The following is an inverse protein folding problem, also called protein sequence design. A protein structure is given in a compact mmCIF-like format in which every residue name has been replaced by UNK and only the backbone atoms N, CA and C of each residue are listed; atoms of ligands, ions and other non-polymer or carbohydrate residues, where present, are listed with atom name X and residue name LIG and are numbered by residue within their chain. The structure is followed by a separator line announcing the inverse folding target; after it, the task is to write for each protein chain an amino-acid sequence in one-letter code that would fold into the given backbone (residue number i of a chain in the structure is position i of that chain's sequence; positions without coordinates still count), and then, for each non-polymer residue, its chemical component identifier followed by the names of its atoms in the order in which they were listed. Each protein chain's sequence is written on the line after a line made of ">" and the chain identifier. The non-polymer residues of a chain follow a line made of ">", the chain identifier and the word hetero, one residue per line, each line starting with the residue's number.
data_IF_514752621311
#
_entry.id   IF_514752621311
#
_cell.length_a   1.000
_cell.length_b   1.000
_cell.length_c   1.000
_cell.angle_alpha   90.00
_cell.angle_beta   90.00
_cell.angle_gamma   90.00
#
_symmetry.space_group_name_H-M   'P 1'
#
loop_
_entity.id
_entity.type
_entity.pdbx_description
1 polymer ?
#
# COMPACT_ATOMS: atom_id res chain seq x y z
N UNK A 1 -20.26 -9.15 2.73
CA UNK A 1 -19.33 -7.98 2.43
C UNK A 1 -19.08 -8.03 1.13
N UNK A 2 -19.22 -7.39 -0.37
CA UNK A 2 -18.58 -7.35 -1.20
C UNK A 2 -16.92 -7.50 -1.07
N UNK A 3 -16.34 -9.09 -1.19
CA UNK A 3 -15.06 -8.32 -1.55
C UNK A 3 -14.64 -7.28 -2.16
N UNK A 4 -13.27 -6.40 -1.83
CA UNK A 4 -12.74 -5.42 -2.80
C UNK A 4 -12.33 -6.25 -4.01
N UNK A 5 -12.40 -5.69 -5.05
CA UNK A 5 -12.03 -5.91 -6.37
C UNK A 5 -10.92 -4.20 -7.04
N UNK A 6 -9.91 -4.53 -6.84
CA UNK A 6 -8.63 -3.18 -7.55
C UNK A 6 -8.73 -3.86 -9.24
N UNK A 7 -9.41 -2.55 -9.55
CA UNK A 7 -9.19 -2.31 -11.43
C UNK A 7 -8.09 -1.94 -12.00
N UNK A 8 -7.65 -2.34 -12.33
CA UNK A 8 -6.07 -1.38 -12.83
C UNK A 8 -6.13 -1.60 -14.48
N UNK A 9 -5.70 -0.70 -15.90
CA UNK A 9 -5.41 -0.37 -16.75
C UNK A 9 -5.78 -2.40 -17.59
N UNK A 10 -4.89 -3.64 -17.11
CA UNK A 10 -4.76 -4.46 -17.96
C UNK A 10 -5.49 -5.28 -16.70
N UNK A 11 -5.65 -5.33 -15.58
CA UNK A 11 -5.66 -6.60 -14.44
C UNK A 11 -6.78 -6.17 -13.50
N UNK A 12 -7.56 -6.98 -12.87
CA UNK A 12 -8.43 -7.52 -11.69
C UNK A 12 -7.45 -8.42 -10.71
N UNK A 13 -7.70 -7.62 -9.27
CA UNK A 13 -6.85 -8.06 -8.21
C UNK A 13 -7.98 -8.33 -7.16
N UNK A 14 -8.23 -9.17 -6.38
CA UNK A 14 -9.07 -9.98 -5.94
C UNK A 14 -8.70 -10.74 -4.69
N UNK A 15 -8.87 -10.39 -3.28
CA UNK A 15 -8.57 -11.33 -2.12
C UNK A 15 -9.44 -12.77 -2.47
N UNK A 16 -8.75 -14.35 -2.23
CA UNK A 16 -9.64 -15.11 -2.72
C UNK A 16 -10.28 -15.42 -1.46
N UNK A 17 -11.50 -16.38 -1.51
CA UNK A 17 -12.25 -16.80 -0.76
C UNK A 17 -11.72 -17.46 0.17
N UNK A 18 -11.99 -18.12 1.69
CA UNK A 18 -11.72 -19.33 2.09
C UNK A 18 -11.78 -20.92 1.50
N UNK A 19 -12.65 -20.94 0.86
CA UNK A 19 -13.24 -21.90 0.10
C UNK A 19 -11.40 -22.26 -1.74
N UNK A 20 -11.45 -20.54 -1.95
CA UNK A 20 -10.78 -20.44 -2.98
C UNK A 20 -9.13 -21.09 -3.04
N UNK A 21 -9.33 -20.50 -1.27
CA UNK A 21 -7.65 -20.66 -0.69
C UNK A 21 -7.66 -22.33 -0.47
N UNK A 22 -8.34 -22.99 -0.10
CA UNK A 22 -8.34 -24.21 0.31
C UNK A 22 -8.55 -25.09 -1.27
N UNK A 23 -9.01 -24.83 -2.50
CA UNK A 23 -8.89 -25.29 -2.80
C UNK A 23 -7.47 -25.15 -3.70
N UNK A 24 -6.70 -23.98 -3.84
CA UNK A 24 -5.34 -23.62 -4.29
C UNK A 24 -4.44 -24.27 -3.10
N UNK A 25 -4.43 -24.76 -2.21
CA UNK A 25 -3.61 -25.67 -1.24
C UNK A 25 -3.67 -26.87 -1.64
N UNK A 26 -4.54 -27.63 -2.29
CA UNK A 26 -5.14 -28.93 -2.51
C UNK A 26 -4.51 -28.99 -4.42
N UNK A 27 -4.33 -27.76 -4.65
CA UNK A 27 -4.17 -28.35 -5.98
C UNK A 27 -2.51 -27.48 -6.39
N UNK A 28 -2.02 -27.74 -5.19
CA UNK A 28 -0.18 -26.68 -5.44
C UNK A 28 0.23 -28.30 -5.01
N UNK A 29 1.55 -28.94 -5.97
CA UNK A 29 2.12 -29.54 -5.73
C UNK A 29 3.89 -29.16 -4.85
N UNK A 30 3.90 -28.04 -5.47
CA UNK A 30 5.08 -27.59 -4.59
C UNK A 30 4.90 -27.38 -2.93
N UNK A 31 5.39 -28.12 -1.74
CA UNK A 31 5.43 -28.24 -0.59
C UNK A 31 5.68 -26.87 0.36
N UNK A 32 6.50 -25.97 -0.56
CA UNK A 32 6.65 -24.79 0.52
C UNK A 32 5.40 -23.67 0.03
N UNK A 33 5.28 -23.53 -1.07
CA UNK A 33 3.99 -22.91 -1.51
C UNK A 33 2.37 -23.41 -0.98
N UNK A 34 2.69 -24.63 -1.03
CA UNK A 34 0.99 -25.70 -0.22
C UNK A 34 1.46 -25.23 1.48
N UNK A 35 2.54 -25.08 2.14
CA UNK A 35 2.36 -24.62 3.35
C UNK A 35 2.36 -23.27 3.33
N UNK A 36 3.03 -22.07 2.53
CA UNK A 36 2.31 -21.00 2.40
C UNK A 36 0.97 -20.54 2.92
N UNK A 37 -0.12 -21.22 1.56
CA UNK A 37 -1.60 -20.99 1.03
C UNK A 37 -2.11 -21.39 2.44
N UNK A 38 -1.52 -22.41 3.05
CA UNK A 38 -2.10 -23.11 4.56
C UNK A 38 -1.82 -21.73 5.92
N UNK A 39 -0.96 -21.56 5.59
CA UNK A 39 -0.56 -20.53 6.75
C UNK A 39 -1.97 -19.03 6.44
N UNK A 40 -1.74 -18.83 5.52
CA UNK A 40 -2.85 -17.83 4.74
C UNK A 40 -3.89 -17.99 5.30
N UNK A 41 -4.68 -19.78 5.37
CA UNK A 41 -5.90 -20.01 5.17
C UNK A 41 -5.97 -20.06 6.55
N UNK A 42 -5.49 -20.29 7.58
CA UNK A 42 -5.42 -20.31 9.41
C UNK A 42 -5.22 -19.06 9.38
N UNK A 43 -4.36 -17.68 9.12
CA UNK A 43 -4.26 -16.30 9.07
C UNK A 43 -6.07 -15.65 9.21
N UNK A 44 -6.49 -15.87 7.78
CA UNK A 44 -7.65 -15.90 7.37
C UNK A 44 -8.70 -16.29 8.61
N UNK A 45 -8.56 -17.36 9.34
CA UNK A 45 -9.58 -17.65 9.86
C UNK A 45 -9.59 -17.46 11.18
N UNK A 46 -8.42 -16.90 11.43
CA UNK A 46 -7.86 -16.39 12.76
C UNK A 46 -8.23 -15.55 13.15
N UNK A 47 -8.24 -14.62 12.17
CA UNK A 47 -8.45 -12.93 11.90
C UNK A 47 -9.63 -12.42 10.89
N UNK A 48 -10.79 -12.84 11.46
CA UNK A 48 -12.18 -12.91 10.15
C UNK A 48 -12.26 -11.05 9.78
N UNK A 49 -12.06 -10.17 10.70
CA UNK A 49 -12.06 -8.54 10.75
C UNK A 49 -10.70 -8.28 9.84
N UNK A 50 -9.72 -8.95 9.75
CA UNK A 50 -8.42 -8.27 9.29
C UNK A 50 -8.43 -9.44 8.19
N UNK A 51 -9.24 -10.09 7.83
CA UNK A 51 -8.72 -11.21 6.54
C UNK A 51 -8.22 -10.95 5.39
N UNK A 52 -8.59 -9.72 4.72
CA UNK A 52 -7.73 -9.27 3.63
C UNK A 52 -5.94 -8.58 3.56
N UNK A 53 -5.77 -9.07 5.15
CA UNK A 53 -3.91 -8.99 4.97
C UNK A 53 -3.51 -10.08 4.88
N UNK A 54 -4.11 -11.21 5.16
CA UNK A 54 -4.09 -12.81 5.56
C UNK A 54 -4.47 -13.63 4.27
N UNK A 55 -5.07 -13.38 3.46
CA UNK A 55 -5.47 -14.24 1.99
C UNK A 55 -4.64 -13.34 0.73
N UNK A 56 -4.53 -14.65 0.03
CA UNK A 56 -4.00 -14.61 -1.40
C UNK A 56 -4.73 -13.31 -1.92
N UNK A 57 -4.13 -12.79 -2.80
CA UNK A 57 -5.09 -11.77 -3.86
C UNK A 57 -4.54 -12.16 -5.09
N UNK A 58 -5.18 -13.34 -5.54
CA UNK A 58 -5.55 -13.39 -7.21
C UNK A 58 -5.19 -12.09 -8.39
N UNK A 59 -4.62 -12.49 -9.26
CA UNK A 59 -4.44 -11.46 -10.11
C UNK A 59 -4.79 -12.24 -11.74
N UNK A 60 -5.78 -11.62 -12.20
CA UNK A 60 -6.56 -12.01 -13.51
C UNK A 60 -6.36 -10.84 -14.59
N UNK A 61 -6.40 -11.20 -15.91
CA UNK A 61 -5.67 -10.22 -17.14
C UNK A 61 -7.81 -9.77 -17.20
N UNK A 62 -7.83 -8.54 -17.10
CA UNK A 62 -9.36 -8.15 -17.64
C UNK A 62 -10.18 -8.28 -18.36
N UNK A 63 -9.28 -8.67 -19.69
CA UNK A 63 -10.23 -8.59 -20.85
C UNK A 63 -10.52 -10.48 -20.89
N UNK A 64 -9.62 -11.19 -20.56
CA UNK A 64 -10.08 -12.69 -20.45
C UNK A 64 -10.48 -13.47 -19.79
N UNK A 65 -10.22 -12.49 -17.88
CA UNK A 65 -10.38 -13.17 -16.34
C UNK A 65 -9.43 -14.47 -16.80
N UNK A 66 -8.24 -14.62 -17.23
CA UNK A 66 -7.40 -15.45 -17.15
C UNK A 66 -6.19 -15.43 -16.03
N UNK A 67 -6.26 -16.48 -14.86
CA UNK A 67 -5.15 -15.80 -13.64
C UNK A 67 -3.42 -15.82 -13.83
N UNK A 68 -2.99 -14.96 -13.62
CA UNK A 68 -1.78 -14.81 -14.05
C UNK A 68 -0.58 -14.34 -13.13
N UNK A 69 -1.24 -14.87 -11.73
CA UNK A 69 -0.54 -15.08 -10.11
C UNK A 69 -1.10 -14.33 -9.52
N UNK A 70 -0.72 -14.31 -8.23
CA UNK A 70 -0.64 -14.20 -6.96
C UNK A 70 -0.22 -12.56 -6.41
N UNK A 71 -0.37 -12.37 -5.38
CA UNK A 71 0.36 -11.34 -5.12
C UNK A 71 -0.46 -11.74 -2.68
N UNK A 72 0.27 -11.34 -1.83
CA UNK A 72 -0.55 -11.24 -0.56
C UNK A 72 0.68 -10.36 0.13
N UNK A 73 -0.06 -9.81 1.43
CA UNK A 73 0.34 -9.26 2.68
C UNK A 73 0.65 -10.52 3.85
N UNK A 74 1.81 -10.05 4.24
CA UNK A 74 1.99 -11.64 5.28
C UNK A 74 1.44 -10.62 7.03
N UNK A 75 0.50 -10.51 6.83
CA UNK A 75 -0.40 -10.21 7.54
C UNK A 75 -0.92 -8.67 7.97
N UNK A 76 -1.00 -8.20 8.78
CA UNK A 76 -1.21 -6.57 9.14
C UNK A 76 -0.62 -5.88 9.43
N UNK A 77 -1.13 -5.37 9.08
CA UNK A 77 0.31 -3.62 9.95
C UNK A 77 0.52 -3.98 11.03
N UNK A 78 1.89 -3.88 11.48
CA UNK A 78 2.30 -4.37 12.47
C UNK A 78 3.28 -2.98 12.34
N UNK A 79 3.59 -1.76 13.83
CA UNK A 79 4.74 -1.03 13.92
C UNK A 79 4.34 -0.21 12.63
N UNK A 80 3.26 0.17 12.25
CA UNK A 80 2.97 1.34 10.93
C UNK A 80 3.64 0.62 9.31
N UNK A 81 4.06 -0.81 9.47
CA UNK A 81 4.69 -1.58 8.23
C UNK A 81 3.96 -2.73 8.04
N UNK A 82 4.24 -3.01 7.10
CA UNK A 82 3.29 -4.97 6.45
C UNK A 82 4.77 -4.38 5.33
N UNK A 83 4.54 -6.25 5.50
CA UNK A 83 5.78 -6.83 3.67
C UNK A 83 4.31 -7.59 2.72
N UNK A 84 4.86 -7.11 1.69
CA UNK A 84 4.12 -7.71 0.43
C UNK A 84 4.80 -9.07 0.02
N UNK A 85 4.32 -9.93 -0.48
CA UNK A 85 4.55 -11.21 -1.74
C UNK A 85 4.32 -10.90 -2.69
N UNK A 86 4.54 -11.46 -3.91
CA UNK A 86 4.26 -11.54 -5.66
C UNK A 86 4.59 -12.15 -6.56
N UNK A 87 3.66 -13.18 -7.16
CA UNK A 87 4.11 -13.54 -8.41
C UNK A 87 3.84 -13.62 -8.90
N UNK A 88 4.10 -14.00 -10.36
CA UNK A 88 3.47 -13.89 -11.61
C UNK A 88 4.17 -14.92 -12.47
N UNK A 89 3.30 -15.92 -13.10
CA UNK A 89 3.42 -17.19 -13.88
C UNK A 89 4.32 -16.77 -14.85
N UNK A 90 5.25 -18.13 -14.94
CA UNK A 90 6.38 -17.61 -16.31
C UNK A 90 6.08 -17.38 -17.21
N UNK A 91 4.85 -18.08 -18.18
CA UNK A 91 4.26 -17.62 -19.44
C UNK A 91 3.78 -16.14 -19.34
N UNK A 92 3.50 -15.33 -18.44
CA UNK A 92 2.80 -14.12 -18.20
C UNK A 92 3.89 -12.97 -17.82
N UNK A 93 5.04 -13.68 -17.82
CA UNK A 93 6.31 -12.64 -17.21
C UNK A 93 6.50 -11.58 -18.59
N UNK A 94 7.74 -10.85 -17.73
CA UNK A 94 7.58 -9.62 -18.58
C UNK A 94 6.72 -8.60 -19.60
N UNK A 95 5.48 -8.51 -19.12
CA UNK A 95 4.26 -7.88 -20.01
C UNK A 95 3.83 -6.63 -19.06
N UNK A 96 4.75 -6.55 -18.06
CA UNK A 96 4.97 -5.52 -16.64
C UNK A 96 3.77 -5.86 -15.80
N UNK A 97 2.88 -7.04 -15.90
CA UNK A 97 1.78 -7.00 -15.17
C UNK A 97 1.71 -7.32 -13.51
N UNK A 98 3.60 -7.51 -13.02
CA UNK A 98 4.29 -7.45 -11.77
C UNK A 98 4.08 -6.16 -10.84
N UNK A 99 4.88 -5.25 -11.90
CA UNK A 99 4.58 -3.87 -11.44
C UNK A 99 3.62 -2.83 -11.77
N UNK A 100 1.96 -3.53 -12.60
CA UNK A 100 0.72 -2.82 -12.12
C UNK A 100 0.34 -3.31 -11.03
N UNK A 101 0.14 -4.75 -10.55
CA UNK A 101 -0.06 -5.10 -9.79
C UNK A 101 0.10 -4.69 -8.23
N UNK A 102 2.19 -4.76 -8.21
CA UNK A 102 2.36 -4.19 -6.92
C UNK A 102 2.19 -2.52 -6.83
N UNK A 103 1.89 -1.94 -7.62
CA UNK A 103 1.46 -0.60 -7.44
C UNK A 103 0.11 -0.41 -7.04
N UNK A 104 -1.15 -1.00 -7.56
CA UNK A 104 -2.40 -1.02 -7.39
C UNK A 104 -2.43 -1.59 -5.65
N UNK A 105 -1.77 -2.82 -5.08
CA UNK A 105 -2.19 -3.26 -3.63
C UNK A 105 -1.34 -2.68 -2.87
N UNK A 106 -0.05 -1.73 -3.16
CA UNK A 106 0.47 -1.16 -2.53
C UNK A 106 -0.68 0.17 -1.95
N UNK A 107 -1.04 0.93 -2.91
CA UNK A 107 -1.74 1.93 -3.02
C UNK A 107 -3.20 1.43 -2.59
N UNK A 108 -3.84 0.58 -2.26
CA UNK A 108 -4.91 -0.55 -1.83
C UNK A 108 -4.02 -0.26 -0.21
N UNK A 109 -3.40 -0.53 0.34
CA UNK A 109 -3.00 -0.87 1.36
C UNK A 109 -2.93 0.41 2.31
N UNK A 110 -2.22 1.28 1.71
CA UNK A 110 -1.97 2.99 2.23
C UNK A 110 -3.75 3.17 2.37
N UNK A 111 -4.68 2.81 1.58
CA UNK A 111 -5.50 3.97 1.44
C UNK A 111 -6.79 3.06 2.38
N UNK A 112 -6.64 1.65 2.97
CA UNK A 112 -7.10 1.07 3.73
C UNK A 112 -6.69 1.15 5.26
N UNK A 113 -5.57 1.21 5.17
CA UNK A 113 -5.24 1.59 7.08
C UNK A 113 -4.57 2.64 7.35
N UNK A 114 -5.00 3.41 7.91
CA UNK A 114 -4.15 4.71 8.36
C UNK A 114 -3.11 5.06 8.94
N UNK A 115 -2.99 3.26 9.81
CA UNK A 115 -1.23 3.37 10.16
C UNK A 115 -0.32 2.71 9.40
N UNK A 116 -0.45 2.97 8.25
CA UNK A 116 0.54 2.31 7.68
C UNK A 116 1.60 3.08 7.20
N UNK A 117 2.25 3.22 7.63
CA UNK A 117 3.47 4.34 6.52
C UNK A 117 4.26 3.58 5.62
N UNK A 118 4.52 2.29 6.05
CA UNK A 118 5.39 1.58 5.12
C UNK A 118 4.88 0.31 4.60
N UNK A 119 5.41 0.44 2.97
CA UNK A 119 4.83 -1.36 2.78
C UNK A 119 6.80 -1.68 2.60
N UNK A 120 6.76 -2.66 3.09
CA UNK A 120 8.18 -3.25 2.47
C UNK A 120 8.34 -4.80 1.59
N UNK A 121 8.97 -5.26 1.30
CA UNK A 121 8.96 -6.36 0.03
C UNK A 121 10.66 -6.53 0.28
N UNK A 122 10.73 -8.03 -0.08
CA UNK A 122 11.87 -8.57 0.15
C UNK A 122 11.78 -9.51 -1.13
N UNK A 123 13.36 -9.20 -1.73
CA UNK A 123 13.46 -9.99 -3.10
C UNK A 123 15.28 -10.89 -3.20
N UNK A 124 15.18 -11.85 -4.03
CA UNK A 124 16.61 -12.62 -4.04
C UNK A 124 17.41 -11.39 -4.30
N UNK A 125 18.84 -11.49 -4.02
CA UNK A 125 19.71 -10.84 -4.88
C UNK A 125 19.80 -10.94 -6.55
N UNK A 126 19.43 -12.19 -6.86
CA UNK A 126 19.77 -12.77 -8.34
C UNK A 126 18.01 -12.19 -9.23
N UNK A 127 17.44 -12.28 -8.21
CA UNK A 127 15.88 -11.99 -9.22
C UNK A 127 16.00 -10.10 -9.24
N UNK A 128 16.95 -10.21 -10.43
CA UNK A 128 16.73 -8.87 -11.02
C UNK A 128 15.36 -8.17 -11.74
N UNK A 129 14.69 -9.29 -11.87
CA UNK A 129 13.04 -8.69 -12.23
C UNK A 129 12.08 -8.71 -11.29
N UNK A 130 12.75 -9.02 -9.95
CA UNK A 130 11.81 -8.56 -8.94
C UNK A 130 12.73 -6.72 -8.22
N UNK A 131 13.61 -7.04 -8.61
CA UNK A 131 14.17 -5.93 -7.85
C UNK A 131 13.76 -4.54 -9.07
N UNK A 132 14.19 -4.64 -10.35
CA UNK A 132 13.26 -4.01 -10.92
C UNK A 132 11.95 -3.31 -10.84
N UNK A 133 10.98 -4.50 -11.28
CA UNK A 133 9.60 -3.70 -10.42
C UNK A 133 9.50 -3.43 -8.98
N UNK A 134 10.09 -3.89 -7.64
CA UNK A 134 9.87 -2.79 -6.83
C UNK A 134 10.52 -1.50 -6.96
N UNK A 135 11.79 -0.74 -7.38
CA UNK A 135 12.52 -0.15 -7.78
C UNK A 135 11.38 1.36 -8.93
N UNK A 136 11.02 0.29 -9.99
CA UNK A 136 9.88 1.20 -11.41
C UNK A 136 8.79 1.29 -9.99
N UNK A 137 8.26 0.86 -9.35
CA UNK A 137 7.27 1.72 -8.20
C UNK A 137 7.79 2.21 -7.11
N UNK A 138 8.74 2.95 -6.87
CA UNK A 138 9.56 3.57 -5.98
C UNK A 138 9.74 2.95 -4.66
N UNK A 139 10.08 1.94 -4.77
CA UNK A 139 10.76 0.94 -3.15
C UNK A 139 12.16 1.84 -3.34
N UNK A 140 12.73 1.72 -2.05
CA UNK A 140 14.25 1.71 -2.18
C UNK A 140 14.74 1.04 -0.97
N UNK A 141 16.06 0.98 -1.21
CA UNK A 141 16.59 -0.39 -0.87
C UNK A 141 16.77 0.09 1.10
N UNK A 142 16.37 -0.78 1.41
CA UNK A 142 16.39 -0.60 3.30
C UNK A 142 17.56 -1.41 4.06
N UNK A 143 18.15 -2.27 3.17
CA UNK A 143 18.99 -3.19 4.31
C UNK A 143 18.81 -4.60 3.35
N UNK A 144 19.23 -5.88 4.23
CA UNK A 144 18.81 -7.14 4.21
C UNK A 144 17.69 -7.77 4.82
N UNK A 145 17.06 -8.41 4.80
CA UNK A 145 15.66 -9.21 5.70
C UNK A 145 16.32 -11.13 5.77
N UNK A 146 15.56 -11.43 6.23
CA UNK A 146 15.67 -12.77 6.37
C UNK A 146 15.69 -13.30 4.75
N UNK A 147 14.93 -13.20 4.14
CA UNK A 147 14.56 -13.99 2.99
C UNK A 147 15.44 -12.89 1.15
N UNK A 148 16.44 -12.43 2.14
CA UNK A 148 16.80 -11.36 0.58
C UNK A 148 17.43 -9.96 1.04
N UNK A 149 17.37 -8.91 -0.14
CA UNK A 149 17.36 -7.46 0.04
C UNK A 149 16.35 -7.47 0.29
N UNK A 150 15.80 -6.27 1.42
CA UNK A 150 14.69 -5.41 1.83
C UNK A 150 14.57 -4.31 0.92
N UNK A 151 13.44 -4.10 0.35
CA UNK A 151 12.83 -3.04 -0.19
C UNK A 151 11.69 -2.15 0.78
N UNK A 152 11.80 -1.01 1.08
CA UNK A 152 10.86 -0.31 1.26
C UNK A 152 9.92 0.90 0.75
N UNK A 153 8.80 1.13 0.55
CA UNK A 153 7.75 2.31 -0.02
C UNK A 153 7.51 2.93 1.04
N UNK A 154 7.49 4.48 1.23
CA UNK A 154 6.78 5.39 2.45
C UNK A 154 5.63 5.68 1.72
N UNK A 155 4.34 5.96 2.69
CA UNK A 155 3.19 6.30 2.22
C UNK A 155 3.47 7.72 1.83
N UNK A 156 3.05 8.20 0.08
CA UNK A 156 3.17 9.80 -0.14
C UNK A 156 2.77 10.65 0.83
N UNK A 157 3.39 11.44 0.90
CA UNK A 157 3.03 12.79 1.36
C UNK A 157 1.52 13.51 0.94
N UNK A 158 0.71 13.87 1.17
CA UNK A 158 0.09 14.67 0.89
C UNK A 158 -0.04 16.33 1.28
N UNK A 159 -0.38 16.97 0.25
CA UNK A 159 0.05 18.74 1.27
C UNK A 159 -1.42 19.32 1.65
N UNK A 160 -1.90 19.06 2.72
CA UNK A 160 -2.71 19.70 3.52
C UNK A 160 -3.04 21.06 3.32
N UNK A 161 -2.09 21.94 2.88
CA UNK A 161 -1.56 23.38 3.00
C UNK A 161 -2.21 23.44 1.56
N UNK A 162 -2.07 22.85 0.23
CA UNK A 162 -2.35 22.78 -0.87
C UNK A 162 -4.06 23.19 -1.11
N UNK A 163 -4.63 21.98 -0.19
CA UNK A 163 -5.86 21.64 -0.49
C UNK A 163 -6.67 22.72 -0.16
N UNK A 164 -6.13 23.08 1.53
CA UNK A 164 -7.06 23.99 2.45
C UNK A 164 -7.06 25.12 1.63
N UNK A 165 -5.87 25.52 1.20
CA UNK A 165 -5.79 26.90 -0.31
C UNK A 165 -6.93 27.45 -0.45
N UNK A 166 -7.10 26.12 -1.49
CA UNK A 166 -8.25 26.17 -2.49
C UNK A 166 -9.40 26.36 -2.14
N UNK A 167 -9.62 25.18 -1.15
CA UNK A 167 -10.92 25.47 -0.68
C UNK A 167 -10.98 26.38 0.47
N UNK A 168 -10.54 27.22 0.87
CA UNK A 168 -10.38 29.09 1.43
C UNK A 168 -10.72 29.79 0.43
N UNK A 169 -9.70 29.74 -0.60
CA UNK A 169 -10.03 30.25 -1.58
C UNK A 169 -11.32 30.39 -2.19
N UNK A 170 -12.42 29.38 -2.38
CA UNK A 170 -13.52 29.15 -2.85
C UNK A 170 -14.49 29.79 -1.66
N UNK A 171 -14.31 29.50 -0.53
CA UNK A 171 -15.50 30.08 0.52
C UNK A 171 -14.96 31.44 0.93
N UNK A 172 -14.27 31.85 0.47
CA UNK A 172 -13.41 33.50 0.84
C UNK A 172 -14.01 33.97 0.00
N UNK A 173 -14.31 32.94 -1.46
CA UNK A 173 -14.64 34.28 -2.53
C UNK A 173 -16.60 34.43 -2.67
N UNK A 174 -17.21 33.37 -2.16
CA UNK A 174 -18.60 33.10 -1.49
C UNK A 174 -18.70 34.24 -0.69
N UNK A 175 -18.12 34.36 0.47
CA UNK A 175 -18.38 35.35 1.30
C UNK A 175 -18.44 36.53 1.25
N UNK A 176 -17.56 36.72 0.62
CA UNK A 176 -16.74 38.42 0.02
C UNK A 176 -17.65 38.72 -1.27
N UNK A 177 -18.46 37.63 -1.95
CA UNK A 177 -19.71 38.35 -2.45
C UNK A 177 -20.57 38.53 -1.70
N UNK A 178 -21.18 38.03 -0.78
CA UNK A 178 -22.17 38.43 0.29
C UNK A 178 -22.07 39.80 0.80
N UNK A 179 -20.44 40.18 1.21
CA UNK A 179 -20.32 41.38 1.89
C UNK A 179 -19.67 42.23 0.60
N UNK A 180 -19.94 42.38 -0.43
CA UNK A 180 -19.31 43.21 -1.60
C UNK A 180 -18.60 43.60 -1.38
N UNK A 181 -17.35 42.73 -0.46
CA UNK A 181 -16.05 42.80 -1.01
C UNK A 181 -15.06 41.38 -0.58
N UNK A 182 -14.97 41.28 -2.02
CA UNK A 182 -14.51 40.15 -3.07
C UNK A 182 -13.18 39.76 -2.36
N UNK A 183 -12.40 41.36 -2.29
CA UNK A 183 -10.64 41.28 -1.71
C UNK A 183 -10.85 40.47 -0.41
N UNK A 184 -11.72 40.74 0.30
CA UNK A 184 -11.26 40.97 1.88
C UNK A 184 -11.62 39.53 2.17
N UNK A 185 -12.92 38.88 1.37
CA UNK A 185 -13.44 37.86 1.72
C UNK A 185 -12.35 36.45 1.08
N UNK A 186 -11.43 36.79 -0.15
CA UNK A 186 -10.57 35.86 -1.08
C UNK A 186 -9.08 36.02 0.10
N UNK A 187 -9.06 36.93 1.17
CA UNK A 187 -7.81 37.25 2.19
C UNK A 187 -7.84 36.22 2.80
N UNK A 188 -8.74 36.52 3.40
CA UNK A 188 -9.77 35.87 5.34
C UNK A 188 -9.49 34.45 4.91
N UNK A 189 -10.55 34.12 3.77
CA UNK A 189 -10.14 32.42 3.54
C UNK A 189 -8.98 31.65 3.22
N UNK A 190 -7.87 32.63 2.40
CA UNK A 190 -6.58 32.19 2.00
C UNK A 190 -6.00 32.38 3.25
N UNK A 191 -6.09 32.91 4.22
CA UNK A 191 -5.57 32.90 5.59
C UNK A 191 -5.72 31.92 6.16
N UNK A 192 -7.36 31.46 6.58
CA UNK A 192 -7.27 30.27 7.09
C UNK A 192 -7.11 29.31 6.27
N UNK A 193 -7.35 29.08 5.55
CA UNK A 193 -6.97 27.79 4.70
C UNK A 193 -5.62 27.26 5.09
N UNK A 194 -4.59 28.26 4.92
CA UNK A 194 -3.30 28.40 4.29
C UNK A 194 -2.82 27.56 6.41
N UNK A 195 -3.56 28.38 7.28
CA UNK A 195 -3.27 28.16 8.41
C UNK A 195 -3.63 26.56 9.38
N UNK A 196 -5.11 26.44 8.33
CA UNK A 196 -5.53 25.15 8.51
C UNK A 196 -4.69 23.75 8.39
N UNK A 197 -4.32 23.98 6.58
CA UNK A 197 -3.56 22.96 5.98
C UNK A 197 -2.04 22.86 6.65
N UNK A 198 -1.61 24.00 7.00
CA UNK A 198 -0.20 23.94 7.37
C UNK A 198 -0.14 23.89 8.92
N UNK A 199 -1.12 23.45 10.23
CA UNK A 199 -1.26 22.86 11.17
C UNK A 199 -1.50 21.47 10.91
N UNK A 200 -1.90 20.69 9.70
CA UNK A 200 -2.16 19.49 9.35
C UNK A 200 -1.28 19.04 8.64
N UNK A 201 -0.16 19.80 7.98
CA UNK A 201 1.03 19.27 7.82
C UNK A 201 2.29 19.23 8.40
N UNK A 202 1.97 19.72 9.51
CA UNK A 202 3.13 20.24 10.47
C UNK A 202 2.95 18.86 11.58
N UNK A 203 1.64 18.34 11.66
CA UNK A 203 1.23 17.10 12.50
C UNK A 203 1.64 16.13 12.09
N UNK A 204 0.75 15.73 10.65
CA UNK A 204 1.89 14.20 9.94
C UNK A 204 3.38 14.34 10.19
N UNK A 205 3.76 15.60 9.47
CA UNK A 205 5.45 15.44 9.52
C UNK A 205 5.66 15.58 11.01
N UNK A 206 5.48 15.73 12.38
CA UNK A 206 5.77 15.45 13.41
C UNK A 206 6.12 13.71 13.31
N UNK A 207 4.73 13.28 13.33
CA UNK A 207 4.04 11.77 13.22
C UNK A 207 5.09 10.97 12.40
N UNK A 208 5.22 11.56 11.32
CA UNK A 208 6.56 10.53 10.56
C UNK A 208 8.05 10.61 10.82
N UNK A 209 7.99 11.29 11.26
CA UNK A 209 9.81 11.61 12.01
C UNK A 209 9.66 10.99 13.27
N UNK A 210 8.46 10.89 13.98
CA UNK A 210 8.29 10.25 15.27
C UNK A 210 9.02 8.46 15.08
N UNK A 211 7.71 8.10 13.72
CA UNK A 211 7.29 7.00 13.63
C UNK A 211 8.69 6.08 12.77
N UNK A 212 9.66 7.08 11.94
CA UNK A 212 10.86 7.11 11.48
C UNK A 212 12.15 7.09 12.42
N UNK A 213 11.51 7.73 13.14
CA UNK A 213 13.30 7.21 14.63
C UNK A 213 12.97 5.97 15.72
N UNK A 214 11.53 5.39 15.87
CA UNK A 214 11.10 4.32 16.28
C UNK A 214 11.58 3.41 15.72
N UNK A 215 11.46 3.22 14.21
CA UNK A 215 11.64 2.03 13.48
C UNK A 215 13.72 2.12 13.27
N UNK A 216 14.30 2.88 13.26
CA UNK A 216 15.62 3.04 13.03
C UNK A 216 15.80 2.57 14.50
N UNK A 217 15.22 2.87 15.96
CA UNK A 217 15.76 2.16 16.67
C UNK A 217 15.53 0.58 16.96
N UNK A 218 14.22 0.04 16.48
CA UNK A 218 14.37 -1.28 16.41
C UNK A 218 15.13 -2.20 15.37
N UNK A 219 15.67 -1.50 14.62
CA UNK A 219 16.36 -2.03 13.09
C UNK A 219 17.78 -1.82 13.96
N UNK A 220 18.33 -0.92 14.72
CA UNK A 220 19.75 -0.79 15.58
C UNK A 220 19.93 -2.47 16.33
N UNK A 221 20.51 -3.83 15.76
CA UNK A 221 21.29 -4.71 16.81
C UNK A 221 21.34 -4.10 17.79
N UNK A 222 21.27 -4.43 18.88
CA UNK A 222 21.42 -4.30 20.63
C UNK A 222 23.09 -4.65 20.11
N UNK A 223 23.97 -3.59 20.56
CA UNK A 223 25.06 -3.41 20.61
C UNK A 223 25.54 -4.75 21.64
N UNK A 224 26.46 -5.70 21.17
CA UNK A 224 27.17 -6.31 21.85
C UNK A 224 28.56 -5.71 22.12
#
# INVERSE_FOLDING_TARGET
>A
MKNPEIKTKKLIIRPLSDEELEELCKSVTDEEEKKAYGEMLEGCRSHHVNRLWYTAWEISLRDTGERVGDMCFKGTPENNETEIGYGIDEQHRNKGYASEAVKALTEWAFSNSGELYFVTAQADPENTASIRVLQKNGFVPAGRGDEGLLFEKERPTVSWMSIFLCIGVGVGLCFGSVFDNIAIGMCLGMCIGLALGSAIDSNDRKKRIQIKRERRKRQKPEGK
#
